data_IF_520800590977
#
_entry.id   IF_520800590977
#
_cell.length_a   1.000
_cell.length_b   1.000
_cell.length_c   1.000
_cell.angle_alpha   90.00
_cell.angle_beta   90.00
_cell.angle_gamma   90.00
#
_symmetry.space_group_name_H-M   'P 1'
#
loop_
_entity.id
_entity.type
_entity.pdbx_description
1 polymer ?
#
# COMPACT_ATOMS: atom_id res chain seq x y z
N UNK A 1 -32.62 -15.30 2.79
CA UNK A 1 -32.34 -14.76 1.90
C UNK A 1 -30.97 -13.27 3.06
N UNK A 2 -31.35 -13.10 4.08
CA UNK A 2 -30.31 -12.24 4.47
C UNK A 2 -29.04 -12.59 4.89
N UNK A 3 -28.91 -13.82 5.03
CA UNK A 3 -27.69 -14.40 5.55
C UNK A 3 -26.89 -14.61 4.08
N UNK A 4 -27.17 -15.02 2.60
CA UNK A 4 -26.65 -15.07 1.71
C UNK A 4 -25.93 -13.40 1.43
N UNK A 5 -26.98 -12.31 1.39
CA UNK A 5 -26.26 -10.97 1.80
C UNK A 5 -25.16 -10.65 2.37
N UNK A 6 -24.97 -11.29 3.81
CA UNK A 6 -23.63 -11.10 4.37
C UNK A 6 -22.69 -11.59 3.74
N UNK A 7 -22.81 -12.91 3.58
CA UNK A 7 -21.47 -13.58 3.07
C UNK A 7 -21.11 -12.59 1.40
N UNK A 8 -21.96 -12.38 0.99
CA UNK A 8 -21.20 -11.40 -0.31
C UNK A 8 -21.22 -10.20 -0.39
N UNK A 9 -21.27 -9.66 1.53
CA UNK A 9 -20.39 -8.02 1.66
C UNK A 9 -19.42 -8.82 2.14
N UNK A 10 -19.10 -9.91 2.70
CA UNK A 10 -17.68 -10.08 3.24
C UNK A 10 -17.03 -10.69 2.40
N UNK A 11 -17.21 -11.78 1.26
CA UNK A 11 -16.28 -11.84 0.41
C UNK A 11 -16.12 -10.94 -0.34
N UNK A 12 -16.60 -9.87 -0.93
CA UNK A 12 -16.56 -8.50 -1.67
C UNK A 12 -15.27 -7.46 -0.66
N UNK A 13 -15.04 -7.66 0.14
CA UNK A 13 -14.30 -7.07 1.12
C UNK A 13 -13.20 -7.48 1.39
N UNK A 14 -13.08 -9.08 1.49
CA UNK A 14 -11.63 -9.87 1.39
C UNK A 14 -10.91 -9.18 0.06
N UNK A 15 -11.54 -9.65 -0.97
CA UNK A 15 -11.24 -9.54 -2.17
C UNK A 15 -10.28 -7.67 -2.39
N UNK A 16 -10.48 -6.67 -2.10
CA UNK A 16 -10.20 -5.89 -2.29
C UNK A 16 -8.75 -5.52 -1.66
N UNK A 17 -8.33 -6.20 -0.14
CA UNK A 17 -7.22 -5.72 0.77
C UNK A 17 -6.09 -6.18 0.87
N UNK A 18 -5.75 -7.94 -0.63
CA UNK A 18 -5.37 -8.12 -1.01
C UNK A 18 -4.56 -7.57 -2.76
N UNK A 19 -5.22 -7.28 -2.87
CA UNK A 19 -5.09 -5.93 -4.15
C UNK A 19 -4.21 -4.80 -3.89
N UNK A 20 -4.41 -4.37 -2.32
CA UNK A 20 -3.43 -3.07 -1.88
C UNK A 20 -2.36 -3.46 -2.12
N UNK A 21 -2.16 -4.43 -1.66
CA UNK A 21 -0.43 -4.88 -1.67
C UNK A 21 -0.01 -6.56 -1.87
N UNK A 22 0.18 -6.36 -3.41
CA UNK A 22 0.63 -7.76 -4.02
C UNK A 22 1.83 -8.27 -3.24
N UNK A 23 2.13 -9.78 -3.37
CA UNK A 23 3.31 -10.42 -2.58
C UNK A 23 4.28 -9.99 -3.14
N UNK A 24 4.98 -8.77 -4.15
CA UNK A 24 5.45 -7.82 -4.64
C UNK A 24 5.54 -7.31 -3.16
N UNK A 25 4.59 -6.81 -2.44
CA UNK A 25 5.35 -5.71 -1.30
C UNK A 25 5.21 -6.27 -0.37
N UNK A 26 5.17 -7.71 0.27
CA UNK A 26 5.86 -8.39 1.07
C UNK A 26 6.95 -8.02 1.62
N UNK A 27 7.76 -8.10 0.21
CA UNK A 27 9.83 -8.02 0.36
C UNK A 27 10.27 -6.81 0.97
N UNK A 28 9.13 -5.42 0.90
CA UNK A 28 9.10 -4.16 1.71
C UNK A 28 8.72 -3.96 2.84
N UNK A 29 7.91 -5.45 3.63
CA UNK A 29 7.26 -5.05 4.70
C UNK A 29 7.62 -4.15 5.59
N UNK A 30 9.25 -3.91 5.91
CA UNK A 30 9.91 -3.10 7.12
C UNK A 30 9.43 -1.90 6.79
N UNK A 31 9.52 -1.43 5.41
CA UNK A 31 9.56 0.10 4.88
C UNK A 31 8.54 0.45 4.66
N UNK A 32 7.17 -0.58 4.10
CA UNK A 32 5.46 -0.35 3.81
C UNK A 32 4.88 0.75 4.59
N UNK A 33 5.01 1.68 4.69
CA UNK A 33 4.00 2.95 4.45
C UNK A 33 3.66 3.85 3.56
N UNK A 34 3.07 5.24 3.92
CA UNK A 34 2.70 5.70 2.95
C UNK A 34 3.77 6.98 3.20
N UNK A 35 4.04 7.75 2.37
CA UNK A 35 5.23 8.91 2.25
C UNK A 35 4.29 10.12 1.37
N UNK A 36 5.02 11.18 1.18
CA UNK A 36 4.91 12.59 0.27
C UNK A 36 6.28 12.80 -0.52
N UNK A 37 6.19 12.60 -1.91
CA UNK A 37 7.63 12.83 -2.35
C UNK A 37 8.00 13.71 -2.54
N UNK A 38 7.69 15.01 -2.57
CA UNK A 38 7.93 16.00 -2.51
C UNK A 38 8.43 16.68 -1.27
N UNK A 39 8.42 16.12 -0.07
CA UNK A 39 8.49 16.56 0.91
C UNK A 39 9.94 16.21 1.63
N UNK A 40 10.75 17.02 2.38
CA UNK A 40 12.06 16.12 3.59
C UNK A 40 11.71 16.97 4.74
N UNK A 41 11.44 15.40 5.86
CA UNK A 41 11.61 14.27 5.78
C UNK A 41 9.95 13.97 5.06
N UNK A 42 10.60 12.91 4.23
CA UNK A 42 9.07 12.30 3.53
C UNK A 42 8.13 11.43 3.85
N UNK A 43 8.29 11.42 5.61
CA UNK A 43 7.82 10.74 6.21
C UNK A 43 8.00 8.89 6.44
N UNK A 44 8.90 8.51 5.59
CA UNK A 44 10.11 6.91 5.58
C UNK A 44 10.46 6.89 6.50
N UNK A 45 10.96 5.23 6.86
CA UNK A 45 11.57 5.36 8.02
C UNK A 45 12.76 5.47 7.54
N UNK A 46 14.29 5.67 7.61
CA UNK A 46 15.98 5.68 7.90
C UNK A 46 15.92 4.04 6.91
N UNK A 47 16.55 4.39 5.94
CA UNK A 47 16.81 2.78 5.05
C UNK A 47 15.79 2.77 3.91
N UNK A 48 14.70 3.36 3.95
CA UNK A 48 13.22 3.23 2.57
C UNK A 48 13.08 4.28 2.25
N UNK A 49 12.82 4.14 0.94
CA UNK A 49 12.96 5.18 -0.22
C UNK A 49 11.38 5.51 -0.61
N UNK A 50 10.69 6.68 -0.55
CA UNK A 50 9.36 7.48 -1.17
C UNK A 50 9.21 7.24 -2.38
N UNK A 51 8.02 6.40 -3.52
CA UNK A 51 8.02 6.50 -4.48
C UNK A 51 6.89 6.95 -4.90
N UNK A 52 6.95 7.59 -5.99
CA UNK A 52 5.69 8.41 -6.47
C UNK A 52 4.81 7.71 -6.55
N UNK A 53 3.17 7.45 -6.25
CA UNK A 53 2.02 6.44 -6.88
C UNK A 53 1.97 7.66 -8.06
N UNK A 54 1.72 7.20 -9.58
CA UNK A 54 1.37 7.53 -10.59
C UNK A 54 -0.14 7.68 -10.86
N UNK A 55 -0.69 6.43 -10.12
CA UNK A 55 -2.18 6.66 -9.94
C UNK A 55 -3.14 7.60 -9.19
N UNK A 56 -2.34 8.61 -8.39
CA UNK A 56 -3.25 8.97 -7.44
C UNK A 56 -2.78 10.59 -7.61
N UNK A 57 -3.84 11.17 -7.84
CA UNK A 57 -3.32 12.81 -8.09
C UNK A 57 -3.05 13.99 -7.45
N UNK A 58 -2.19 12.93 -6.09
CA UNK A 58 -1.96 14.42 -5.13
C UNK A 58 -1.05 14.14 -3.46
N UNK A 59 0.36 13.98 -4.73
CA UNK A 59 1.10 14.12 -4.05
C UNK A 59 1.58 13.30 -2.98
N UNK A 60 1.56 11.62 -3.38
CA UNK A 60 1.37 10.97 -2.63
C UNK A 60 2.09 9.38 -2.83
N UNK A 61 3.14 8.75 -1.86
CA UNK A 61 3.86 7.67 -2.03
C UNK A 61 3.94 6.59 -1.84
N UNK A 62 4.15 5.06 -1.83
CA UNK A 62 4.62 4.27 -0.88
C UNK A 62 6.13 4.57 -0.52
N UNK A 63 6.46 4.54 0.39
CA UNK A 63 7.88 3.93 1.26
C UNK A 63 8.22 2.45 1.10
N UNK A 64 9.35 1.94 0.20
CA UNK A 64 9.69 0.47 0.02
C UNK A 64 11.06 0.79 -0.01
N UNK A 65 11.65 -0.48 0.05
CA UNK A 65 12.95 -0.80 0.62
C UNK A 65 13.29 -0.87 -0.60
N UNK A 66 14.21 0.22 -0.86
CA UNK A 66 15.09 0.42 -2.60
C UNK A 66 16.43 -1.07 -2.82
N UNK A 67 16.43 -2.09 -1.39
CA UNK A 67 17.52 -3.21 -1.68
C UNK A 67 16.46 -4.39 -2.22
N UNK A 68 15.14 -3.53 -2.49
CA UNK A 68 13.86 -5.17 -2.64
C UNK A 68 13.95 -4.92 -4.04
N UNK A 69 13.49 -6.11 -4.82
CA UNK A 69 12.50 -6.08 -6.43
C UNK A 69 11.55 -5.36 -6.18
#
# INVERSE_FOLDING_TARGET
MRTLLLLLLVGVAVTFADQIWSEDYREHAQCVDTCRPDECPSGCKSGCACYRRFDHPNNHGYCLDPSKP
#
